data_IF_503235423988
#
_entry.id   IF_503235423988
#
_cell.length_a   1.000
_cell.length_b   1.000
_cell.length_c   1.000
_cell.angle_alpha   90.00
_cell.angle_beta   90.00
_cell.angle_gamma   90.00
#
_symmetry.space_group_name_H-M   'P 1'
#
loop_
_entity.id
_entity.type
_entity.pdbx_description
1 polymer ?
#
# COMPACT_ATOMS: atom_id res chain seq x y z
N UNK A 1 -27.61 -24.24 11.59
CA UNK A 1 -28.23 -22.82 11.72
C UNK A 1 -26.92 -22.08 12.61
N UNK A 2 -25.88 -22.95 13.55
CA UNK A 2 -24.64 -22.15 14.17
C UNK A 2 -23.95 -22.15 12.99
N UNK A 3 -23.18 -22.97 12.51
CA UNK A 3 -21.94 -22.63 11.13
C UNK A 3 -22.24 -21.51 10.21
N UNK A 4 -23.55 -21.31 9.89
CA UNK A 4 -24.22 -19.31 9.18
C UNK A 4 -24.24 -18.69 10.23
N UNK A 5 -24.63 -18.59 11.13
CA UNK A 5 -23.90 -17.51 12.08
C UNK A 5 -22.54 -17.47 12.66
N UNK A 6 -21.86 -18.09 12.27
CA UNK A 6 -20.51 -18.04 12.54
C UNK A 6 -19.36 -17.73 11.59
N UNK A 7 -19.91 -18.02 9.94
CA UNK A 7 -19.41 -17.21 9.05
C UNK A 7 -20.01 -16.10 8.91
N UNK A 8 -20.70 -15.32 9.31
CA UNK A 8 -21.72 -14.00 9.43
C UNK A 8 -20.55 -13.24 10.11
N UNK A 9 -20.74 -13.67 11.34
CA UNK A 9 -19.89 -12.89 12.33
C UNK A 9 -18.23 -13.03 12.02
N UNK A 10 -17.94 -14.23 11.31
CA UNK A 10 -16.53 -14.07 11.10
C UNK A 10 -16.42 -12.73 9.75
N UNK A 11 -17.27 -12.57 8.70
CA UNK A 11 -17.40 -11.78 7.66
C UNK A 11 -17.14 -10.43 7.94
N UNK A 12 -18.31 -10.43 9.04
CA UNK A 12 -18.58 -8.75 9.61
C UNK A 12 -16.98 -8.32 10.29
N UNK A 13 -16.33 -9.15 11.25
CA UNK A 13 -15.25 -9.04 11.75
C UNK A 13 -14.43 -7.99 11.42
N UNK A 14 -14.27 -9.00 9.46
CA UNK A 14 -12.96 -9.06 8.69
C UNK A 14 -13.50 -7.68 7.61
N UNK A 15 -14.33 -7.03 7.31
CA UNK A 15 -14.95 -5.77 7.84
C UNK A 15 -14.39 -4.67 7.89
N UNK A 16 -14.41 -4.91 9.17
CA UNK A 16 -13.76 -3.90 9.90
C UNK A 16 -12.22 -3.75 9.89
N UNK A 17 -11.17 -4.63 9.49
CA UNK A 17 -9.97 -4.30 9.62
C UNK A 17 -9.37 -3.41 8.12
N UNK A 18 -10.44 -3.09 7.19
CA UNK A 18 -9.98 -1.98 6.69
C UNK A 18 -9.36 -0.69 7.10
N UNK A 19 -8.40 -0.99 8.08
CA UNK A 19 -7.62 0.17 8.73
C UNK A 19 -7.86 1.71 7.70
N UNK A 20 -7.88 2.77 8.36
CA UNK A 20 -7.90 4.30 7.36
C UNK A 20 -6.51 4.52 7.36
N UNK A 21 -6.14 4.61 5.88
CA UNK A 21 -4.63 5.37 5.37
C UNK A 21 -4.30 6.57 6.27
N UNK A 22 -3.71 6.59 7.22
CA UNK A 22 -3.47 7.77 7.82
C UNK A 22 -1.91 8.57 7.05
N UNK A 23 -1.98 9.92 7.41
CA UNK A 23 -0.82 10.31 6.93
C UNK A 23 0.61 9.91 7.39
N UNK A 24 1.48 9.48 6.49
CA UNK A 24 2.73 8.62 7.18
C UNK A 24 3.56 10.09 7.02
N UNK A 25 5.22 9.33 7.93
CA UNK A 25 6.12 10.50 7.94
C UNK A 25 6.76 9.94 6.31
N UNK A 26 7.52 11.83 5.67
CA UNK A 26 7.84 11.81 4.13
C UNK A 26 8.57 11.12 4.02
N UNK A 27 10.12 11.87 5.37
CA UNK A 27 11.22 11.20 5.69
C UNK A 27 11.79 10.15 6.14
N UNK A 28 10.56 9.31 6.58
CA UNK A 28 11.06 7.78 6.64
C UNK A 28 10.70 7.41 5.40
N UNK A 29 9.72 7.95 4.37
CA UNK A 29 9.37 6.98 3.35
C UNK A 29 10.46 7.38 2.33
N UNK A 30 11.22 8.63 2.31
CA UNK A 30 12.01 8.42 1.64
C UNK A 30 13.04 7.74 1.83
N UNK A 31 13.72 7.70 2.67
CA UNK A 31 14.79 6.58 3.33
C UNK A 31 14.50 5.27 3.01
N UNK A 32 13.20 4.86 3.05
CA UNK A 32 12.58 3.43 2.60
C UNK A 32 12.40 3.11 1.04
N UNK A 33 12.33 4.31 -0.09
CA UNK A 33 12.97 4.43 -1.18
C UNK A 33 14.35 3.79 -1.82
N UNK A 34 14.97 3.90 -0.75
CA UNK A 34 16.44 3.31 -1.07
C UNK A 34 15.92 2.02 -1.60
N UNK A 35 15.72 1.15 -0.98
CA UNK A 35 15.42 -0.22 -1.43
C UNK A 35 14.63 -0.34 -2.96
N UNK A 36 13.97 0.49 -3.48
CA UNK A 36 13.25 0.47 -4.57
C UNK A 36 13.52 1.20 -5.58
N UNK A 37 14.50 2.48 -5.11
CA UNK A 37 15.23 3.03 -6.00
C UNK A 37 16.47 2.77 -6.93
N UNK A 38 16.83 1.16 -7.06
CA UNK A 38 17.36 0.53 -8.26
C UNK A 38 16.79 0.22 -8.98
N UNK A 39 15.14 -0.18 -8.69
CA UNK A 39 14.30 -0.31 -10.07
C UNK A 39 13.79 0.88 -10.60
N UNK A 40 12.96 1.67 -9.74
CA UNK A 40 12.11 2.70 -9.86
C UNK A 40 12.83 4.06 -9.92
N UNK A 41 12.02 4.92 -10.23
CA UNK A 41 12.31 6.31 -10.46
C UNK A 41 11.49 6.90 -10.00
N UNK A 42 11.08 8.75 -9.30
CA UNK A 42 10.31 8.82 -8.88
C UNK A 42 10.08 10.45 -9.23
N UNK A 43 9.87 11.18 -9.82
CA UNK A 43 10.17 12.98 -9.77
C UNK A 43 9.48 13.09 -11.43
N UNK A 44 9.52 14.35 -11.88
CA UNK A 44 9.04 15.25 -13.43
C UNK A 44 10.14 14.64 -14.25
N UNK A 45 11.15 14.28 -14.16
CA UNK A 45 12.28 13.75 -15.19
C UNK A 45 12.11 12.14 -15.10
N UNK A 46 11.53 11.16 -14.37
CA UNK A 46 11.78 10.18 -13.86
C UNK A 46 11.21 8.94 -15.64
N UNK A 47 11.94 8.28 -15.58
CA UNK A 47 11.80 7.24 -16.62
C UNK A 47 11.50 5.78 -16.43
N UNK A 48 10.98 4.71 -16.93
CA UNK A 48 10.71 3.59 -16.89
C UNK A 48 12.20 3.13 -16.96
N UNK A 49 12.73 1.83 -16.15
CA UNK A 49 13.76 1.15 -16.09
C UNK A 49 13.55 -0.07 -16.27
N UNK A 50 14.49 -0.93 -14.94
CA UNK A 50 13.87 -1.91 -14.87
C UNK A 50 12.79 -2.24 -14.43
N UNK A 51 11.95 -0.91 -13.84
CA UNK A 51 10.72 -0.94 -12.86
C UNK A 51 9.96 0.32 -13.83
N UNK A 52 8.73 0.23 -14.19
CA UNK A 52 7.97 1.20 -14.34
C UNK A 52 8.41 2.75 -13.55
N UNK A 53 8.64 3.63 -13.74
CA UNK A 53 8.24 5.24 -12.76
C UNK A 53 7.17 4.72 -11.75
N UNK A 54 7.17 5.52 -10.58
CA UNK A 54 6.28 5.40 -9.90
C UNK A 54 5.62 6.93 -9.35
N UNK A 55 5.66 7.53 -10.65
CA UNK A 55 4.55 9.22 -10.01
C UNK A 55 3.21 8.38 -10.00
N UNK A 56 2.53 9.52 -9.82
CA UNK A 56 0.79 9.23 -9.68
C UNK A 56 0.13 7.87 -8.65
N UNK A 57 0.95 7.17 -7.64
CA UNK A 57 0.51 5.75 -6.98
C UNK A 57 -0.87 6.77 -6.17
N UNK A 58 -1.55 6.46 -6.41
CA UNK A 58 -2.78 6.41 -5.40
C UNK A 58 -3.99 5.86 -5.62
#
# INVERSE_FOLDING_TARGET
>A
MIARSLAAALALAAAGFAGTANAQDVAAGEKSFNKCRACHQVGETAKNSVGPELNGLF
#
